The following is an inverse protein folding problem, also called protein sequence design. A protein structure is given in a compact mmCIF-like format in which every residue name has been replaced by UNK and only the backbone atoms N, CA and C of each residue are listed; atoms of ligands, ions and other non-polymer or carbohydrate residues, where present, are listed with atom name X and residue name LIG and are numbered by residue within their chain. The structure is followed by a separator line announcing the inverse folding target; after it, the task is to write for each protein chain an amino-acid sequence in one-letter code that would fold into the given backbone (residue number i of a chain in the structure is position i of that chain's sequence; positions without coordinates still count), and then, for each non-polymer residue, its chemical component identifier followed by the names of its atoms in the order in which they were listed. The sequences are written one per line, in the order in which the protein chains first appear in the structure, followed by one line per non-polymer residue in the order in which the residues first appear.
data_IF_443043176465
#
_entry.id   IF_443043176465
#
_cell.length_a   1.000
_cell.length_b   1.000
_cell.length_c   1.000
_cell.angle_alpha   90.00
_cell.angle_beta   90.00
_cell.angle_gamma   90.00
#
_symmetry.space_group_name_H-M   'P 1'
#
loop_
_entity.id
_entity.type
_entity.pdbx_description
1 polymer ?
#
# COMPACT_ATOMS: atom_id res chain seq x y z
N UNK A 1 4.89 17.73 -1.42
CA UNK A 1 4.65 16.43 -0.73
C UNK A 1 4.80 15.37 -2.28
N UNK A 2 4.40 14.35 -2.00
CA UNK A 2 3.87 13.27 -2.53
C UNK A 2 2.04 13.23 -2.70
N UNK A 3 1.99 13.64 -4.12
CA UNK A 3 0.28 13.57 -4.63
C UNK A 3 0.04 12.11 -4.39
N UNK A 4 -0.70 11.72 -3.09
CA UNK A 4 -1.18 10.59 -3.15
C UNK A 4 -2.94 10.55 -4.09
N UNK A 5 -2.74 10.66 -5.23
CA UNK A 5 -4.14 10.52 -5.80
C UNK A 5 -5.15 9.17 -6.01
N UNK A 6 -5.64 9.04 -4.96
CA UNK A 6 -6.88 8.06 -4.89
C UNK A 6 -7.11 7.62 -6.82
N UNK A 7 -7.47 8.44 -7.47
CA UNK A 7 -7.59 8.65 -8.90
C UNK A 7 -7.06 8.17 -9.79
N UNK A 8 -5.58 8.35 -9.09
CA UNK A 8 -4.52 8.22 -10.14
C UNK A 8 -3.70 6.79 -10.27
N UNK A 9 -3.52 6.74 -8.72
CA UNK A 9 -2.73 5.97 -8.21
C UNK A 9 -2.79 4.28 -8.72
N UNK A 10 -1.88 3.66 -9.23
CA UNK A 10 -2.06 2.12 -10.01
C UNK A 10 -1.83 1.27 -8.70
N UNK A 11 -1.33 1.18 -7.39
CA UNK A 11 -1.31 0.29 -6.42
C UNK A 11 -2.04 1.09 -5.12
N UNK A 12 -3.60 0.37 -4.70
CA UNK A 12 -3.60 0.51 -3.28
C UNK A 12 -3.55 -0.24 -2.23
N UNK A 13 -2.55 0.08 -1.09
CA UNK A 13 -1.64 -1.15 -0.12
C UNK A 13 -3.01 -0.67 0.93
N UNK A 14 -4.07 -1.97 1.55
CA UNK A 14 -4.65 -1.84 2.73
C UNK A 14 -3.84 -2.60 3.95
N UNK A 15 -3.75 -1.78 4.89
CA UNK A 15 -2.93 -2.40 6.01
C UNK A 15 -4.26 -2.70 6.84
N UNK A 16 -4.27 -4.05 7.05
CA UNK A 16 -5.31 -4.66 8.24
C UNK A 16 -4.23 -4.45 9.50
N UNK A 17 -5.16 -3.77 10.35
CA UNK A 17 -4.76 -3.72 12.02
C UNK A 17 -4.99 -4.57 13.19
N UNK A 18 -4.28 -4.84 14.02
CA UNK A 18 -4.88 -5.60 15.47
C UNK A 18 -6.34 -4.59 15.88
N UNK A 19 -7.54 -6.13 16.30
CA UNK A 19 -8.40 -5.62 16.52
C UNK A 19 -8.45 -4.17 18.03
N UNK A 20 -9.27 -3.27 17.40
CA UNK A 20 -9.16 -2.17 18.34
C UNK A 20 -8.74 -1.12 17.16
N UNK A 21 -7.89 -0.78 16.51
CA UNK A 21 -7.23 -0.15 15.96
C UNK A 21 -8.17 0.09 13.87
N UNK A 22 -7.68 1.10 13.67
CA UNK A 22 -8.62 0.98 11.96
C UNK A 22 -7.56 0.77 11.17
N UNK A 23 -8.37 0.05 10.33
CA UNK A 23 -7.37 -0.08 9.31
C UNK A 23 -7.09 0.82 8.24
N UNK A 24 -5.21 0.83 7.83
CA UNK A 24 -5.03 1.97 6.70
C UNK A 24 -4.89 1.84 5.25
N UNK A 25 -5.39 2.77 4.73
CA UNK A 25 -5.44 2.49 3.42
C UNK A 25 -3.91 3.41 2.75
N UNK A 26 -3.04 3.27 1.81
CA UNK A 26 -2.10 3.89 1.15
C UNK A 26 -2.13 3.35 -0.34
N UNK A 27 -1.67 4.22 -0.96
CA UNK A 27 -1.60 4.81 -2.26
C UNK A 27 -0.26 5.04 -2.56
N UNK A 28 0.15 3.95 -3.66
CA UNK A 28 1.46 4.13 -4.61
C UNK A 28 1.62 6.07 -4.90
N UNK A 29 2.51 6.37 -5.24
CA UNK A 29 2.84 7.70 -6.01
C UNK A 29 2.72 7.83 -7.47
N UNK A 30 1.76 9.18 -7.82
CA UNK A 30 1.25 8.86 -9.34
C UNK A 30 2.42 9.22 -10.23
N UNK A 31 3.65 9.37 -9.70
CA UNK A 31 5.08 9.68 -10.74
C UNK A 31 5.51 8.11 -11.06
N UNK A 32 5.03 7.08 -10.12
CA UNK A 32 5.43 5.27 -10.20
C UNK A 32 4.31 4.81 -11.04
N UNK A 33 3.23 5.72 -11.45
CA UNK A 33 2.51 4.54 -12.31
C UNK A 33 2.65 3.83 -13.67
N UNK A 34 3.62 4.42 -13.92
CA UNK A 34 4.23 3.69 -15.40
C UNK A 34 5.84 2.48 -14.92
N UNK A 35 5.98 2.57 -13.25
CA UNK A 35 7.28 1.84 -12.90
C UNK A 35 6.56 0.08 -13.02
N UNK A 36 7.31 -0.86 -13.10
CA UNK A 36 6.84 -2.37 -13.01
C UNK A 36 6.03 -2.51 -11.42
N UNK A 37 4.90 -3.18 -11.41
CA UNK A 37 4.40 -2.93 -10.05
C UNK A 37 5.31 -3.51 -8.87
N UNK A 38 5.90 -4.46 -9.09
CA UNK A 38 6.89 -4.85 -8.26
C UNK A 38 7.89 -3.90 -7.86
N UNK A 39 8.45 -2.56 -7.97
CA UNK A 39 9.31 -1.47 -7.64
C UNK A 39 8.23 -0.68 -6.99
N UNK A 40 6.99 -0.43 -7.44
CA UNK A 40 6.14 -0.09 -6.48
C UNK A 40 5.55 -0.35 -5.42
N UNK A 41 5.43 -2.11 -5.20
CA UNK A 41 5.24 -2.89 -4.28
C UNK A 41 6.51 -2.95 -3.45
N UNK A 42 7.96 -2.70 -3.95
CA UNK A 42 8.50 -2.65 -3.04
C UNK A 42 9.08 -1.61 -2.32
N UNK A 43 8.93 0.00 -3.02
CA UNK A 43 8.77 0.96 -2.78
C UNK A 43 8.14 1.29 -0.99
N UNK A 44 6.66 0.57 -1.99
CA UNK A 44 5.63 0.93 -0.34
C UNK A 44 6.24 0.25 0.69
N UNK A 45 6.78 -0.92 0.73
CA UNK A 45 7.04 -1.82 1.63
C UNK A 45 8.34 -1.16 2.95
N UNK A 46 9.42 -0.51 1.67
CA UNK A 46 10.36 0.60 2.34
C UNK A 46 9.77 1.58 3.07
N UNK A 47 8.48 1.84 2.46
CA UNK A 47 8.14 3.04 3.43
C UNK A 47 7.01 2.92 4.66
N UNK A 48 6.09 1.85 4.67
CA UNK A 48 6.29 1.37 5.49
C UNK A 48 6.60 0.72 6.40
N UNK A 49 7.99 0.03 6.30
CA UNK A 49 8.69 -0.49 7.30
C UNK A 49 9.81 0.76 8.49
N UNK A 50 9.46 1.89 7.52
CA UNK A 50 10.05 3.09 8.15
C UNK A 50 8.77 3.90 8.92
N UNK A 51 7.67 3.26 9.26
CA UNK A 51 6.21 3.85 9.71
C UNK A 51 5.92 3.49 11.22
N UNK A 52 5.25 4.03 11.80
CA UNK A 52 4.77 3.67 12.85
C UNK A 52 3.82 2.93 12.79
N UNK A 53 3.21 2.23 11.69
CA UNK A 53 2.18 1.34 11.90
C UNK A 53 2.28 -0.27 11.42
N UNK A 54 4.14 -0.36 11.38
CA UNK A 54 4.40 -1.59 11.64
C UNK A 54 4.56 -2.63 12.86
N UNK A 55 4.24 -1.84 13.90
CA UNK A 55 4.01 -2.16 15.33
C UNK A 55 2.51 -2.41 15.66
N UNK A 56 1.25 -2.59 14.44
CA UNK A 56 -0.18 -2.26 14.53
C UNK A 56 -0.64 -3.37 13.23
N UNK A 57 0.18 -3.17 12.27
CA UNK A 57 -0.21 -4.02 11.46
C UNK A 57 -0.56 -5.50 11.70
N UNK A 58 -1.35 -6.21 10.90
CA UNK A 58 -1.03 -7.70 10.78
C UNK A 58 -1.12 -8.19 9.36
N UNK A 59 -1.41 -7.38 8.43
CA UNK A 59 -1.92 -7.93 6.96
C UNK A 59 -1.66 -7.05 6.34
N UNK A 60 -0.73 -6.80 5.26
CA UNK A 60 -0.75 -5.88 3.81
C UNK A 60 -0.88 -6.50 2.62
N UNK A 61 -1.65 -6.00 2.34
CA UNK A 61 -2.83 -6.40 0.90
C UNK A 61 -3.03 -5.54 -0.14
N UNK A 62 -1.92 -5.79 -1.22
CA UNK A 62 -1.88 -5.17 -2.59
C UNK A 62 -2.92 -5.06 -3.60
N UNK A 63 -3.24 -3.99 -4.00
CA UNK A 63 -4.45 -4.13 -5.00
C UNK A 63 -4.17 -3.44 -6.13
N UNK A 64 -4.32 -3.91 -7.06
CA UNK A 64 -4.43 -2.53 -8.87
C UNK A 64 -5.72 -1.90 -7.86
N UNK A 65 -5.47 -0.53 -8.49
CA UNK A 65 -6.36 0.43 -8.02
C UNK A 65 -7.50 0.59 -8.85
N UNK A 66 -7.32 0.48 -9.87
CA UNK A 66 -8.31 0.05 -10.90
C UNK A 66 -9.30 -1.02 -10.99
N UNK A 67 -8.80 -2.33 -11.37
CA UNK A 67 -9.49 -2.81 -11.18
C UNK A 67 -9.92 -3.79 -9.62
N UNK A 68 -9.46 -2.89 -8.71
CA UNK A 68 -9.31 -3.97 -7.44
C UNK A 68 -8.95 -4.72 -7.64
N UNK A 69 -8.22 -5.57 -7.84
CA UNK A 69 -7.66 -7.19 -8.11
C UNK A 69 -6.73 -7.19 -7.39
N UNK A 70 -6.44 -8.33 -6.18
CA UNK A 70 -5.64 -8.34 -5.04
C UNK A 70 -4.23 -8.48 -5.94
N UNK A 71 -3.28 -8.18 -6.17
CA UNK A 71 -1.94 -8.39 -6.54
C UNK A 71 -0.86 -9.20 -5.35
N UNK A 72 -1.13 -9.00 -4.31
CA UNK A 72 0.37 -9.88 -3.65
C UNK A 72 -0.87 -9.27 -1.74
N UNK A 73 -0.32 -10.32 -1.13
CA UNK A 73 -0.69 -10.35 0.14
C UNK A 73 0.78 -10.42 1.59
N UNK A 74 0.81 -9.80 2.29
CA UNK A 74 1.97 -10.20 2.88
C UNK A 74 1.74 -9.95 4.67
N UNK A 75 1.41 -11.16 5.47
CA UNK A 75 1.53 -11.19 6.21
C UNK A 75 2.44 -11.31 7.42
N UNK A 76 2.55 -10.38 8.87
CA UNK A 76 3.56 -9.89 9.12
C UNK A 76 3.53 -11.02 10.48
#
# INVERSE_FOLDING_TARGET
MPIFDKHTARIKLVILTKPGEKNITWYSLEKEKNKPEKSIIDGMIKRFERSSYTKIAQVLQFYDNKSNQLIAVLKG
#
